data_IF_731258173056
#
_entry.id   IF_731258173056
#
_cell.length_a   1.000
_cell.length_b   1.000
_cell.length_c   1.000
_cell.angle_alpha   90.00
_cell.angle_beta   90.00
_cell.angle_gamma   90.00
#
_symmetry.space_group_name_H-M   'P 1'
#
loop_
_entity.id
_entity.type
_entity.pdbx_description
1 polymer ?
#
# COMPACT_ATOMS: atom_id res chain seq x y z
N UNK A 1 11.91 -11.06 -16.12
CA UNK A 1 11.83 -10.10 -16.36
C UNK A 1 10.82 -9.85 -15.47
N UNK A 2 10.27 -8.76 -15.27
CA UNK A 2 9.80 -8.18 -15.33
C UNK A 2 8.22 -7.85 -14.53
N UNK A 3 7.07 -7.85 -14.46
CA UNK A 3 6.46 -7.15 -14.05
C UNK A 3 5.30 -8.08 -13.65
N UNK A 4 4.74 -7.99 -12.42
CA UNK A 4 3.95 -8.78 -11.77
C UNK A 4 2.64 -8.27 -11.91
N UNK A 5 1.29 -8.67 -12.31
CA UNK A 5 0.22 -7.83 -11.83
C UNK A 5 -0.78 -8.20 -11.02
N UNK A 6 -0.96 -7.23 -10.53
CA UNK A 6 -2.25 -7.01 -9.12
C UNK A 6 -3.70 -6.81 -9.42
N UNK A 7 -4.75 -8.04 -9.23
CA UNK A 7 -6.20 -6.85 -9.62
C UNK A 7 -6.53 -6.79 -8.03
N UNK A 8 -7.06 -5.50 -7.82
CA UNK A 8 -7.70 -5.40 -6.68
C UNK A 8 -9.29 -4.78 -7.07
N UNK A 9 -9.82 -6.16 -6.43
CA UNK A 9 -11.54 -5.59 -6.42
C UNK A 9 -11.57 -4.61 -5.37
N UNK A 10 -12.25 -3.45 -5.38
CA UNK A 10 -12.38 -2.53 -4.25
C UNK A 10 -14.06 -2.24 -4.42
N UNK A 11 -14.57 -1.83 -3.72
CA UNK A 11 -16.14 -1.38 -3.57
C UNK A 11 -16.35 -0.32 -3.89
N UNK A 12 -15.36 0.49 -4.45
CA UNK A 12 -14.93 1.49 -5.58
C UNK A 12 -14.97 1.65 -6.76
N UNK A 13 -14.61 0.53 -7.01
CA UNK A 13 -13.94 -0.27 -8.78
C UNK A 13 -12.69 -1.03 -8.62
N UNK A 14 -12.22 -1.28 -9.52
CA UNK A 14 -10.86 -2.15 -9.87
C UNK A 14 -10.14 -1.04 -9.94
N UNK A 15 -8.79 -1.67 -9.38
CA UNK A 15 -7.30 -1.67 -9.25
C UNK A 15 -6.49 -2.30 -9.54
N UNK A 16 -5.82 -2.17 -11.02
CA UNK A 16 -4.67 -2.74 -11.33
C UNK A 16 -3.29 -2.49 -10.80
N UNK A 17 -2.45 -3.10 -9.94
CA UNK A 17 -1.36 -2.55 -9.80
C UNK A 17 0.15 -3.34 -10.59
N UNK A 18 0.88 -3.08 -11.35
CA UNK A 18 2.30 -3.83 -12.18
C UNK A 18 3.25 -3.54 -11.21
N UNK A 19 4.41 -4.54 -10.38
CA UNK A 19 4.87 -4.26 -9.59
C UNK A 19 5.66 -4.97 -10.51
N UNK A 20 7.65 -4.12 -9.47
CA UNK A 20 8.68 -4.31 -10.22
C UNK A 20 9.52 -5.37 -9.63
N UNK A 21 9.37 -6.53 -10.14
CA UNK A 21 9.91 -7.95 -9.98
C UNK A 21 11.66 -7.52 -9.69
N UNK A 22 12.21 -6.72 -10.46
CA UNK A 22 13.43 -6.87 -10.60
C UNK A 22 13.86 -5.46 -9.62
N UNK A 23 13.65 -4.86 -9.35
CA UNK A 23 13.92 -3.22 -8.39
C UNK A 23 13.40 -3.69 -7.01
N UNK A 24 12.40 -4.36 -6.95
CA UNK A 24 12.02 -4.62 -5.52
C UNK A 24 11.50 -5.97 -5.38
N UNK A 25 12.62 -7.15 -5.40
CA UNK A 25 12.17 -8.72 -5.58
C UNK A 25 11.19 -9.11 -4.23
N UNK A 26 11.91 -8.50 -3.25
CA UNK A 26 12.05 -9.11 -1.93
C UNK A 26 10.93 -9.00 -1.67
N UNK A 27 10.40 -7.19 -1.94
CA UNK A 27 8.80 -6.82 -1.44
C UNK A 27 7.67 -7.11 -2.07
N UNK A 28 7.88 -7.23 -3.83
CA UNK A 28 6.97 -8.01 -4.70
C UNK A 28 6.87 -9.47 -4.01
N UNK A 29 7.70 -10.47 -3.96
CA UNK A 29 7.51 -11.65 -3.39
C UNK A 29 6.63 -11.77 -2.15
N UNK A 30 7.12 -10.58 -1.38
CA UNK A 30 6.15 -9.98 0.22
C UNK A 30 4.75 -10.16 -0.44
N UNK A 31 4.88 -9.42 -1.07
CA UNK A 31 3.24 -9.00 -1.44
C UNK A 31 2.63 -9.79 -2.30
N UNK A 32 3.24 -10.83 -3.12
CA UNK A 32 2.13 -11.40 -3.62
C UNK A 32 2.06 -12.87 -3.32
N UNK A 33 2.71 -12.99 -1.83
CA UNK A 33 2.37 -14.30 -1.09
C UNK A 33 1.31 -13.84 -0.34
N UNK A 34 1.15 -12.86 0.43
CA UNK A 34 0.31 -11.93 1.07
C UNK A 34 -0.95 -12.10 0.11
N UNK A 35 -1.17 -11.73 -1.34
CA UNK A 35 -2.34 -11.98 -2.47
C UNK A 35 -2.75 -13.57 -2.15
N UNK A 36 -2.19 -14.13 -2.48
CA UNK A 36 -1.98 -16.01 -2.73
C UNK A 36 -2.94 -16.27 -1.80
N UNK A 37 -2.77 -16.35 -0.40
CA UNK A 37 -3.05 -16.46 0.69
C UNK A 37 -4.67 -15.65 1.34
N UNK A 38 -5.11 -14.77 0.30
CA UNK A 38 -6.34 -14.44 0.43
C UNK A 38 -6.21 -13.40 1.80
N UNK A 39 -5.20 -12.68 2.62
CA UNK A 39 -4.87 -11.85 3.59
C UNK A 39 -5.58 -10.41 2.85
N UNK A 40 -5.91 -9.88 2.41
CA UNK A 40 -6.23 -8.82 1.71
C UNK A 40 -7.39 -8.60 1.06
N UNK A 41 -8.26 -9.98 0.86
CA UNK A 41 -10.04 -9.98 0.88
C UNK A 41 -10.34 -9.25 2.24
N UNK A 42 -10.95 -8.93 1.83
CA UNK A 42 -12.37 -8.20 2.71
C UNK A 42 -10.95 -7.19 3.58
N UNK A 43 -10.11 -6.57 3.84
CA UNK A 43 -9.52 -5.64 4.31
C UNK A 43 -9.76 -4.63 3.45
N UNK A 44 -9.61 -2.96 4.50
CA UNK A 44 -10.25 -1.81 3.81
C UNK A 44 -8.68 -1.10 4.09
N UNK A 45 -9.35 -0.15 2.90
CA UNK A 45 -8.19 1.39 3.60
C UNK A 45 -8.58 1.75 4.41
N UNK A 46 -8.00 1.66 5.87
CA UNK A 46 -8.06 2.33 6.99
C UNK A 46 -7.59 3.75 6.96
N UNK A 47 -6.85 4.66 6.30
CA UNK A 47 -5.81 5.72 6.44
C UNK A 47 -6.11 6.23 4.95
N UNK A 48 -7.01 7.35 4.97
CA UNK A 48 -6.68 7.98 3.64
C UNK A 48 -6.58 9.53 4.15
N UNK A 49 -5.45 10.23 3.70
CA UNK A 49 -5.07 11.11 3.40
C UNK A 49 -5.13 12.30 2.27
N UNK A 50 -6.06 13.22 1.91
CA UNK A 50 -6.18 13.68 0.48
C UNK A 50 -4.67 14.61 0.32
N UNK A 51 -4.22 14.57 -1.05
CA UNK A 51 -2.95 15.10 -1.18
C UNK A 51 -1.88 14.51 -1.05
N UNK A 52 -2.02 13.32 0.05
CA UNK A 52 -0.99 12.19 0.31
C UNK A 52 -0.72 11.12 -0.04
N UNK A 53 -2.15 10.13 0.70
CA UNK A 53 -1.61 8.78 0.11
C UNK A 53 -3.05 7.88 0.62
N UNK A 54 -3.20 6.88 -0.07
CA UNK A 54 -4.20 5.80 0.72
C UNK A 54 -3.66 4.98 1.34
N UNK A 55 -4.04 4.00 2.44
CA UNK A 55 -3.50 3.34 3.23
C UNK A 55 -4.08 1.94 3.49
N UNK A 56 -3.95 1.03 3.08
CA UNK A 56 -4.39 -0.58 3.37
C UNK A 56 -3.76 -2.16 3.92
N UNK A 57 -4.56 -2.77 4.04
CA UNK A 57 -3.96 -4.33 3.79
C UNK A 57 -3.62 -4.67 5.13
N UNK A 58 -4.45 -3.91 5.78
CA UNK A 58 -3.76 -4.59 7.42
C UNK A 58 -4.93 -4.52 8.37
N UNK A 59 -6.01 -3.86 8.19
CA UNK A 59 -7.36 -3.74 9.01
C UNK A 59 -8.60 -4.50 8.23
N UNK A 60 -8.98 -4.96 9.39
CA UNK A 60 -10.72 -5.31 8.30
C UNK A 60 -11.73 -4.26 8.97
N UNK A 61 -12.75 -4.80 8.60
CA UNK A 61 -13.94 -3.68 8.75
C UNK A 61 -14.25 -3.94 10.85
N UNK A 62 -14.22 -2.37 11.26
CA UNK A 62 -14.38 -2.32 12.51
C UNK A 62 -12.77 -2.07 13.05
N UNK A 63 -12.10 -1.65 12.34
CA UNK A 63 -10.34 -1.41 12.60
C UNK A 63 -10.28 -2.54 14.02
N UNK A 64 -10.21 -3.86 12.51
CA UNK A 64 -9.48 -5.22 13.76
C UNK A 64 -8.72 -5.68 12.61
N UNK A 65 -7.66 -5.32 13.48
CA UNK A 65 -6.05 -6.02 12.87
C UNK A 65 -5.95 -7.09 12.45
N UNK A 66 -5.12 -7.42 11.65
CA UNK A 66 -5.14 -9.16 11.19
C UNK A 66 -3.73 -9.08 10.95
N UNK A 67 -3.41 -10.73 11.43
CA UNK A 67 -2.08 -10.82 12.21
C UNK A 67 -0.99 -11.08 10.87
N UNK A 68 -0.08 -11.02 10.90
CA UNK A 68 0.79 -11.02 9.97
C UNK A 68 2.26 -11.69 9.52
N UNK A 69 2.84 -12.06 8.80
CA UNK A 69 4.15 -12.91 8.61
C UNK A 69 5.60 -11.87 9.43
N UNK A 70 7.05 -12.51 9.33
CA UNK A 70 7.88 -11.76 9.30
C UNK A 70 7.79 -10.15 8.55
N UNK A 71 8.68 -9.66 9.68
CA UNK A 71 8.92 -8.20 8.77
C UNK A 71 9.92 -8.41 7.58
N UNK A 72 10.24 -7.59 6.29
CA UNK A 72 11.01 -7.91 5.80
C UNK A 72 11.86 -6.27 5.35
N UNK A 73 12.85 -6.87 4.82
CA UNK A 73 13.79 -5.95 4.71
C UNK A 73 13.52 -4.40 3.78
N UNK A 74 13.70 -3.46 3.98
CA UNK A 74 13.55 -2.16 3.30
C UNK A 74 14.58 -2.03 1.86
N UNK A 75 13.72 -2.25 0.59
CA UNK A 75 14.37 -2.15 -0.08
C UNK A 75 14.12 -0.35 -1.21
N UNK A 76 13.67 0.22 -0.48
CA UNK A 76 13.67 1.98 -1.10
C UNK A 76 14.79 2.52 -1.86
N UNK A 77 16.50 1.53 -1.49
CA UNK A 77 16.84 1.97 -2.07
C UNK A 77 17.60 1.52 -3.58
N UNK A 78 16.24 1.22 -3.86
CA UNK A 78 16.35 0.95 -5.46
C UNK A 78 15.94 1.85 -6.53
N UNK A 79 16.18 2.95 -6.10
CA UNK A 79 15.97 4.07 -7.52
C UNK A 79 14.40 4.68 -7.57
N UNK A 80 13.43 3.70 -6.97
CA UNK A 80 12.02 3.80 -7.36
C UNK A 80 11.36 5.10 -6.57
N UNK A 81 11.03 6.27 -7.15
CA UNK A 81 10.42 7.40 -6.32
C UNK A 81 9.17 7.28 -6.06
N UNK A 82 8.49 8.06 -4.74
CA UNK A 82 7.17 8.11 -4.51
C UNK A 82 6.10 9.19 -5.40
N UNK A 83 6.44 8.71 -6.43
CA UNK A 83 5.39 9.35 -7.15
C UNK A 83 3.86 9.18 -7.46
N UNK A 84 3.32 10.16 -7.59
CA UNK A 84 1.29 10.16 -7.63
C UNK A 84 1.59 8.64 -8.21
N UNK A 85 0.60 7.88 -7.82
CA UNK A 85 0.15 6.89 -8.62
C UNK A 85 1.15 5.52 -8.25
N UNK A 86 2.06 5.59 -7.62
CA UNK A 86 3.02 4.76 -7.10
C UNK A 86 2.45 3.84 -6.06
N UNK A 87 3.00 2.45 -5.61
CA UNK A 87 2.59 1.56 -4.58
C UNK A 87 3.78 1.80 -3.54
N UNK A 88 3.41 1.75 -2.45
CA UNK A 88 4.88 1.45 -1.55
C UNK A 88 4.30 0.80 -0.28
N UNK A 89 5.40 0.31 0.38
CA UNK A 89 4.85 -0.65 1.54
C UNK A 89 4.89 0.44 3.21
N UNK A 90 4.14 0.48 3.85
CA UNK A 90 4.16 1.19 5.18
C UNK A 90 4.85 0.17 5.89
N UNK A 91 5.52 0.64 7.11
CA UNK A 91 6.13 0.70 7.86
C UNK A 91 6.01 1.04 9.50
N UNK A 92 6.64 0.72 10.54
CA UNK A 92 7.06 1.66 11.63
C UNK A 92 7.92 1.96 11.97
N UNK A 93 8.47 2.70 12.38
CA UNK A 93 9.56 3.66 12.34
C UNK A 93 11.09 2.76 12.31
N UNK A 94 10.62 1.70 12.65
CA UNK A 94 12.46 0.82 12.01
C UNK A 94 12.18 0.43 10.60
N UNK A 95 13.27 1.10 9.59
CA UNK A 95 13.12 0.62 8.64
C UNK A 95 12.85 -0.85 7.84
N UNK A 96 13.20 -1.38 8.63
CA UNK A 96 13.10 -3.08 8.04
C UNK A 96 12.07 -3.21 8.88
N UNK A 97 10.52 -3.20 9.02
CA UNK A 97 9.26 -3.50 9.63
C UNK A 97 8.42 -3.88 9.09
N UNK A 98 8.39 -3.38 7.79
CA UNK A 98 7.72 -3.69 6.66
C UNK A 98 6.82 -5.19 6.74
N UNK A 99 5.56 -5.21 6.71
CA UNK A 99 4.79 -6.75 6.96
C UNK A 99 3.83 -6.78 5.40
N UNK A 100 2.35 -6.56 5.51
CA UNK A 100 1.60 -6.44 4.81
C UNK A 100 0.60 -4.91 4.14
N UNK A 101 1.02 -4.21 5.21
CA UNK A 101 0.14 -3.00 5.07
C UNK A 101 1.19 -2.36 3.83
N UNK A 102 0.43 -1.25 2.38
CA UNK A 102 1.00 -0.82 1.24
C UNK A 102 -0.03 0.47 0.93
N UNK A 103 1.05 1.62 0.76
CA UNK A 103 -0.44 2.86 0.67
C UNK A 103 -0.06 2.99 -1.05
N UNK A 104 -1.40 3.91 -1.52
CA UNK A 104 -0.69 4.28 -2.77
C UNK A 104 -0.42 5.64 -2.92
N UNK A 105 0.83 6.17 -3.56
CA UNK A 105 0.44 7.94 -3.34
C UNK A 105 -0.17 8.38 -4.32
N UNK A 106 -0.73 9.37 -3.77
CA UNK A 106 -1.65 10.28 -4.44
C UNK A 106 -1.62 11.15 -4.30
N UNK A 107 -0.19 11.75 -4.46
CA UNK A 107 0.58 12.77 -4.93
C UNK A 107 2.06 12.59 -5.16
N UNK A 108 3.06 12.67 -5.37
CA UNK A 108 4.77 12.75 -5.74
C UNK A 108 5.23 13.32 -4.24
N UNK A 109 5.33 12.75 -3.29
CA UNK A 109 5.93 12.41 -1.78
C UNK A 109 7.40 12.28 -2.20
N UNK A 110 7.94 13.33 -2.28
CA UNK A 110 9.60 13.41 -2.52
C UNK A 110 10.07 12.86 -1.29
N UNK A 111 9.34 13.08 -0.13
CA UNK A 111 9.95 13.10 1.36
C UNK A 111 9.56 12.01 2.02
N UNK A 112 9.44 10.79 1.34
CA UNK A 112 9.31 9.35 1.25
C UNK A 112 9.96 9.11 1.06
N UNK A 113 11.45 9.61 -0.49
CA UNK A 113 12.02 8.54 -0.92
C UNK A 113 13.67 8.18 -0.14
N UNK A 114 13.88 7.52 -0.30
CA UNK A 114 15.15 7.15 0.27
C UNK A 114 16.55 7.90 0.15
N UNK A 115 17.13 8.52 1.17
CA UNK A 115 17.86 9.35 1.47
C UNK A 115 19.70 8.90 1.63
N UNK A 116 19.47 7.89 2.76
CA UNK A 116 20.83 7.39 3.14
C UNK A 116 20.23 6.47 4.08
N UNK A 117 21.13 5.37 4.04
CA UNK A 117 20.78 3.89 4.80
C UNK A 117 20.62 4.06 6.70
N UNK A 118 20.06 5.00 7.34
CA UNK A 118 19.71 5.46 8.68
C UNK A 118 18.33 5.64 8.43
N UNK A 119 18.11 5.38 10.17
CA UNK A 119 16.24 5.24 10.37
C UNK A 119 15.77 6.78 9.85
N UNK A 120 15.99 7.48 9.94
CA UNK A 120 15.58 8.87 9.25
C UNK A 120 15.33 9.00 8.02
N UNK A 121 16.47 8.39 7.09
CA UNK A 121 17.07 8.43 5.44
C UNK A 121 16.21 7.43 4.75
N UNK A 122 16.29 6.26 5.16
CA UNK A 122 15.56 4.79 4.29
C UNK A 122 14.83 4.87 3.52
N UNK A 123 13.68 5.95 3.88
CA UNK A 123 12.30 5.94 3.04
C UNK A 123 11.56 4.94 3.13
N UNK A 124 10.87 4.63 2.03
CA UNK A 124 9.48 4.00 2.07
C UNK A 124 9.63 3.00 0.55
N UNK A 125 9.35 1.84 0.37
CA UNK A 125 9.92 0.98 -0.50
C UNK A 125 9.10 1.53 -1.56
N UNK A 126 9.06 1.73 -2.87
CA UNK A 126 8.22 1.94 -3.85
C UNK A 126 8.59 0.60 -4.54
N UNK A 127 7.12 0.07 -4.93
CA UNK A 127 7.56 -1.55 -6.00
C UNK A 127 6.19 -1.89 -6.90
N UNK A 128 6.17 -0.89 -7.37
CA UNK A 128 5.18 -0.91 -8.32
C UNK A 128 3.93 0.62 -8.58
N UNK A 129 2.79 0.45 -9.54
CA UNK A 129 2.25 1.39 -9.86
C UNK A 129 0.96 1.16 -10.07
N UNK A 130 0.25 1.91 -9.95
CA UNK A 130 -1.26 1.95 -10.65
C UNK A 130 -1.15 2.15 -12.17
N UNK A 131 -1.38 1.42 -13.02
CA UNK A 131 -2.03 0.90 -14.20
C UNK A 131 -3.34 1.30 -14.79
N UNK A 132 -3.91 0.43 -13.95
CA UNK A 132 -5.48 0.96 -14.31
C UNK A 132 -6.33 1.13 -12.96
N UNK A 133 -7.23 2.11 -12.66
CA UNK A 133 -7.78 2.30 -11.64
C UNK A 133 -7.31 3.06 -11.35
N UNK A 134 -6.62 4.25 -12.21
CA UNK A 134 -6.20 5.55 -11.06
C UNK A 134 -7.56 6.31 -11.01
N UNK A 135 -8.84 6.37 -11.73
CA UNK A 135 -10.09 7.40 -11.42
C UNK A 135 -11.04 6.85 -10.24
N UNK A 136 -10.19 5.28 -9.62
CA UNK A 136 -10.84 4.92 -8.53
C UNK A 136 -9.58 5.32 -7.19
N UNK A 137 -8.91 5.26 -7.47
CA UNK A 137 -7.99 6.04 -6.18
C UNK A 137 -8.41 7.28 -6.03
N UNK A 138 -8.31 8.21 -7.09
CA UNK A 138 -8.92 9.35 -7.06
C UNK A 138 -10.56 9.63 -6.27
N UNK A 139 -11.18 8.58 -6.20
CA UNK A 139 -12.23 8.73 -5.84
C UNK A 139 -12.58 8.14 -4.19
N UNK A 140 -11.49 7.60 -3.86
CA UNK A 140 -11.08 6.93 -2.60
C UNK A 140 -10.44 7.76 -1.75
N UNK A 141 -9.55 8.66 -2.30
CA UNK A 141 -8.92 9.93 -1.87
C UNK A 141 -10.26 10.60 -1.37
N UNK A 142 -11.01 11.46 -2.16
CA UNK A 142 -12.00 12.03 -1.79
C UNK A 142 -12.74 11.82 -0.70
N UNK A 143 -13.04 10.53 -0.32
CA UNK A 143 -14.44 10.23 0.83
C UNK A 143 -13.87 10.86 2.50
N UNK A 144 -15.33 11.14 2.84
CA UNK A 144 -14.82 11.75 4.19
C UNK A 144 -14.60 10.61 5.02
N UNK A 145 -13.90 11.27 5.95
CA UNK A 145 -12.51 10.43 6.98
C UNK A 145 -12.83 11.03 8.40
N UNK A 146 -12.90 10.37 9.32
CA UNK A 146 -12.71 10.97 10.74
C UNK A 146 -12.11 9.90 11.75
N UNK A 147 -12.16 10.15 13.45
CA UNK A 147 -11.72 9.40 13.96
C UNK A 147 -12.16 7.96 14.30
N UNK A 148 -11.93 6.56 14.57
CA UNK A 148 -12.19 5.59 14.59
C UNK A 148 -11.43 4.65 15.73
N UNK A 149 -11.78 4.20 16.68
CA UNK A 149 -10.76 3.24 17.62
C UNK A 149 -9.68 3.76 17.77
N UNK A 150 -9.40 5.23 17.95
CA UNK A 150 -7.89 5.68 18.12
C UNK A 150 -7.30 5.83 17.09
N UNK A 151 -7.44 5.66 15.89
CA UNK A 151 -6.70 6.38 14.72
C UNK A 151 -7.72 7.20 14.13
N UNK A 152 -6.80 7.94 13.50
CA UNK A 152 -6.93 9.28 12.38
C UNK A 152 -7.24 8.96 11.08
N UNK A 153 -8.13 10.07 10.95
CA UNK A 153 -8.29 9.55 9.12
C UNK A 153 -8.60 8.05 8.54
N UNK A 154 -9.50 8.12 8.70
CA UNK A 154 -10.57 6.20 8.85
C UNK A 154 -11.53 7.26 8.08
N UNK A 155 -11.60 6.61 6.90
CA UNK A 155 -13.16 6.46 6.54
C UNK A 155 -14.32 6.49 7.04
N UNK A 156 -15.49 7.22 6.89
CA UNK A 156 -16.78 7.15 7.50
C UNK A 156 -17.42 5.94 6.89
N UNK A 157 -17.20 5.61 5.46
CA UNK A 157 -18.17 4.44 5.44
C UNK A 157 -16.63 3.28 4.98
N UNK A 158 -16.89 2.40 4.92
CA UNK A 158 -15.57 1.30 4.72
C UNK A 158 -15.08 1.31 3.06
N UNK A 159 -13.97 1.48 2.79
CA UNK A 159 -13.78 1.27 1.48
C UNK A 159 -12.85 -0.19 1.55
N UNK A 160 -13.42 -0.96 1.02
CA UNK A 160 -13.09 -2.48 1.11
C UNK A 160 -12.77 -2.95 -0.37
N UNK A 161 -11.08 -3.82 -0.09
CA UNK A 161 -10.27 -4.57 -0.76
C UNK A 161 -11.64 -6.02 -0.84
N UNK A 162 -12.24 -6.04 -1.57
CA UNK A 162 -13.41 -7.03 -1.69
C UNK A 162 -12.89 -8.34 -2.12
N UNK A 163 -11.66 -8.60 -3.10
CA UNK A 163 -10.60 -9.38 -3.38
C UNK A 163 -9.36 -8.62 -4.19
N UNK A 164 -8.30 -9.52 -3.63
CA UNK A 164 -7.08 -9.43 -4.77
C UNK A 164 -6.54 -10.38 -5.01
N UNK A 165 -6.10 -10.57 -6.46
CA UNK A 165 -5.76 -11.71 -7.38
C UNK A 165 -4.92 -11.38 -7.91
N UNK A 166 -3.56 -12.45 -8.37
CA UNK A 166 -2.41 -12.16 -9.51
C UNK A 166 -3.01 -12.71 -10.46
N UNK A 167 -3.04 -11.42 -11.76
CA UNK A 167 -3.35 -11.74 -12.55
C UNK A 167 -2.72 -12.68 -13.92
#
# INVERSE_FOLDING_TARGET
MGMTKVNLQTNFGPIVLELDDEKAPTTVQNFVNYVKAGHYDGTIFHRVIPGFMIQGGGFEPGMRQKPTQAPIQNEANNGLKNNKYTVAMARTNDPHSATAQFFINSSDNDFLNHKAPNPQGWGYTVFGAVVEGQDVVDKIEGVATGNNAGHQDVPKDDVVIESASVA
#
